data_IF_962748018761
#
_entry.id   IF_962748018761
#
_cell.length_a   1.000
_cell.length_b   1.000
_cell.length_c   1.000
_cell.angle_alpha   90.00
_cell.angle_beta   90.00
_cell.angle_gamma   90.00
#
_symmetry.space_group_name_H-M   'P 1'
#
loop_
_entity.id
_entity.type
_entity.pdbx_description
1 polymer ?
#
# COMPACT_ATOMS: atom_id res chain seq x y z
N UNK A 1 4.89 -34.50 6.50
CA UNK A 1 6.30 -33.08 6.28
C UNK A 1 5.59 -31.91 5.29
N UNK A 2 5.25 -31.58 6.61
CA UNK A 2 4.75 -30.11 5.71
C UNK A 2 5.19 -29.10 5.54
N UNK A 3 5.73 -28.00 4.64
CA UNK A 3 6.23 -26.83 4.51
C UNK A 3 5.88 -26.35 5.50
N UNK A 4 6.83 -26.10 6.62
CA UNK A 4 6.25 -24.65 6.80
C UNK A 4 6.43 -23.59 6.99
N UNK A 5 4.99 -22.97 7.50
CA UNK A 5 4.21 -21.67 7.25
C UNK A 5 5.43 -21.00 7.51
N UNK A 6 5.87 -20.30 6.90
CA UNK A 6 6.68 -19.17 6.68
C UNK A 6 6.21 -17.73 6.88
N UNK A 7 6.72 -17.31 7.77
CA UNK A 7 6.10 -15.63 7.99
C UNK A 7 5.70 -14.89 6.73
N UNK A 8 4.61 -14.33 6.11
CA UNK A 8 4.28 -13.90 5.49
C UNK A 8 5.00 -12.40 5.32
N UNK A 9 6.06 -12.06 4.48
CA UNK A 9 6.65 -11.00 4.04
C UNK A 9 5.76 -10.08 3.76
N UNK A 10 5.52 -9.16 4.43
CA UNK A 10 4.49 -7.23 3.36
C UNK A 10 6.02 -6.57 3.85
N UNK A 11 5.84 -6.07 2.73
CA UNK A 11 6.72 -5.14 2.68
C UNK A 11 5.92 -3.43 2.17
N UNK A 12 5.98 -2.30 3.03
CA UNK A 12 4.88 -0.92 2.46
C UNK A 12 5.12 -0.08 2.23
N UNK A 13 5.83 0.76 1.45
CA UNK A 13 5.73 1.97 1.01
C UNK A 13 4.98 3.04 1.03
N UNK A 14 5.18 4.58 0.76
CA UNK A 14 4.11 5.35 0.89
C UNK A 14 5.33 6.80 0.54
N UNK A 15 5.04 7.69 -0.84
CA UNK A 15 5.06 8.75 -1.22
C UNK A 15 4.23 9.65 -1.91
N UNK A 16 4.46 10.98 -1.26
CA UNK A 16 3.60 12.01 -1.85
C UNK A 16 4.56 12.56 -3.04
N UNK A 17 3.95 13.46 -3.75
CA UNK A 17 3.98 13.89 -4.93
C UNK A 17 2.98 15.45 -5.37
N UNK A 18 3.47 16.37 -5.89
CA UNK A 18 2.83 17.21 -6.76
C UNK A 18 1.95 16.66 -7.66
N UNK A 19 0.99 16.86 -7.97
CA UNK A 19 -0.04 16.40 -8.83
C UNK A 19 0.34 17.14 -10.25
N UNK A 20 1.24 17.01 -10.87
CA UNK A 20 2.12 18.09 -12.39
C UNK A 20 2.61 16.77 -13.05
N UNK A 21 2.42 16.71 -14.67
CA UNK A 21 3.51 16.19 -15.44
C UNK A 21 4.41 15.71 -15.63
N UNK A 22 5.47 16.66 -14.42
CA UNK A 22 6.44 16.22 -13.93
C UNK A 22 6.65 15.21 -13.41
N UNK A 23 5.67 15.07 -12.21
CA UNK A 23 5.71 13.98 -11.30
C UNK A 23 5.40 12.39 -11.63
N UNK A 24 4.39 12.28 -12.84
CA UNK A 24 4.87 11.50 -13.55
C UNK A 24 6.17 10.61 -13.81
N UNK A 25 7.12 10.52 -14.29
CA UNK A 25 8.56 9.90 -14.06
C UNK A 25 9.18 9.91 -13.33
N UNK A 26 8.67 10.75 -12.43
CA UNK A 26 9.38 10.70 -10.92
C UNK A 26 8.39 9.68 -10.01
N UNK A 27 7.29 9.16 -10.23
CA UNK A 27 6.56 8.22 -9.53
C UNK A 27 7.19 6.89 -10.04
N UNK A 28 7.22 6.97 -11.37
CA UNK A 28 7.91 5.49 -11.93
C UNK A 28 9.30 5.23 -11.43
N UNK A 29 10.05 6.12 -11.52
CA UNK A 29 11.28 5.84 -11.06
C UNK A 29 11.65 5.82 -9.43
N UNK A 30 10.83 6.18 -8.66
CA UNK A 30 10.25 5.92 -7.24
C UNK A 30 9.88 4.31 -6.50
N UNK A 31 8.93 4.23 -7.44
CA UNK A 31 8.42 2.90 -7.82
C UNK A 31 9.33 1.94 -7.80
N UNK A 32 10.56 2.10 -9.29
CA UNK A 32 11.20 1.47 -9.28
C UNK A 32 11.98 1.10 -8.27
N UNK A 33 13.00 2.41 -8.11
CA UNK A 33 13.50 2.06 -6.88
C UNK A 33 13.62 1.21 -5.70
N UNK A 34 12.07 1.41 -5.23
CA UNK A 34 11.13 0.94 -3.98
C UNK A 34 11.24 -0.36 -3.86
N UNK A 35 10.92 -1.02 -5.11
CA UNK A 35 10.35 -2.26 -5.62
C UNK A 35 12.20 -2.82 -5.41
N UNK A 36 12.90 -2.85 -6.65
CA UNK A 36 13.98 -3.36 -6.31
C UNK A 36 14.93 -3.43 -5.05
N UNK A 37 14.75 -2.16 -4.21
CA UNK A 37 15.29 -2.18 -3.08
C UNK A 37 14.52 -3.39 -1.87
N UNK A 38 12.96 -4.43 -2.52
CA UNK A 38 12.51 -5.03 -1.66
C UNK A 38 12.51 -6.32 -2.42
N UNK A 39 13.35 -6.51 -3.40
CA UNK A 39 13.84 -8.00 -4.22
C UNK A 39 12.47 -8.08 -5.01
N UNK A 40 11.57 -7.37 -5.42
CA UNK A 40 11.14 -7.92 -6.24
C UNK A 40 11.39 -8.15 -7.59
N UNK A 41 10.59 -8.90 -8.45
CA UNK A 41 11.04 -9.58 -9.75
C UNK A 41 11.36 -8.63 -10.71
N UNK A 42 12.82 -8.05 -11.20
CA UNK A 42 12.54 -7.38 -12.35
C UNK A 42 11.31 -7.45 -13.31
N UNK A 43 10.49 -8.22 -13.98
CA UNK A 43 9.73 -8.40 -14.95
C UNK A 43 8.51 -7.97 -13.87
N UNK A 44 7.96 -7.57 -12.93
CA UNK A 44 7.27 -7.61 -11.82
C UNK A 44 7.20 -6.11 -11.42
N UNK A 45 8.92 -5.72 -11.36
CA UNK A 45 8.82 -4.34 -11.32
C UNK A 45 8.70 -3.57 -12.94
N UNK A 46 8.52 -3.68 -13.66
CA UNK A 46 9.03 -2.81 -14.94
C UNK A 46 7.22 -3.18 -15.04
N UNK A 47 6.59 -3.89 -14.86
CA UNK A 47 4.65 -4.03 -14.87
C UNK A 47 4.26 -3.17 -14.24
N UNK A 48 4.56 -3.06 -12.75
CA UNK A 48 4.42 -2.22 -11.65
C UNK A 48 4.80 -0.77 -11.91
N UNK A 49 5.52 -0.61 -12.94
CA UNK A 49 6.22 0.86 -13.40
C UNK A 49 5.21 1.53 -14.54
N UNK A 50 4.77 0.62 -15.19
CA UNK A 50 3.94 1.02 -16.11
C UNK A 50 2.30 1.22 -15.40
N UNK A 51 1.78 0.33 -14.87
CA UNK A 51 0.92 0.26 -14.09
C UNK A 51 0.34 1.38 -13.13
N UNK A 52 1.17 2.09 -12.43
CA UNK A 52 1.87 3.42 -11.75
C UNK A 52 1.62 4.54 -12.24
N UNK A 53 2.58 4.29 -13.85
CA UNK A 53 2.80 5.49 -14.39
C UNK A 53 1.56 6.37 -15.28
N UNK A 54 0.23 4.73 -15.63
CA UNK A 54 -0.68 5.10 -16.32
C UNK A 54 -2.29 5.66 -15.29
N UNK A 55 -1.76 5.37 -13.70
CA UNK A 55 -2.81 5.38 -12.91
C UNK A 55 -2.61 6.69 -12.38
N UNK A 56 -1.20 7.33 -12.33
CA UNK A 56 -1.02 8.34 -12.09
C UNK A 56 -1.34 9.54 -13.26
N UNK A 57 -0.87 9.49 -14.49
CA UNK A 57 -0.86 10.11 -15.11
C UNK A 57 -2.38 10.84 -15.73
N UNK A 58 -3.33 9.43 -15.13
CA UNK A 58 -5.01 10.15 -15.36
C UNK A 58 -5.20 10.77 -13.78
N UNK A 59 -4.29 10.19 -12.83
CA UNK A 59 -4.76 11.16 -11.64
C UNK A 59 -4.24 12.99 -12.03
N UNK A 60 -3.07 12.77 -12.40
CA UNK A 60 -3.02 14.40 -12.78
C UNK A 60 -3.53 15.64 -13.16
N UNK A 61 -3.88 14.65 -14.53
CA UNK A 61 -5.00 15.17 -15.58
C UNK A 61 -6.48 15.96 -14.72
N UNK A 62 -6.65 15.13 -13.49
CA UNK A 62 -8.18 15.55 -13.14
C UNK A 62 -7.81 16.60 -12.13
N UNK A 63 -6.34 16.64 -11.41
CA UNK A 63 -6.35 17.61 -10.15
C UNK A 63 -6.12 18.90 -10.50
N UNK A 64 -5.98 19.91 -9.30
CA UNK A 64 -5.41 21.19 -9.49
C UNK A 64 -4.41 21.62 -8.45
N UNK A 65 -3.37 22.55 -9.24
CA UNK A 65 -2.06 22.53 -8.89
C UNK A 65 -2.27 22.62 -7.04
N UNK A 66 -2.92 22.90 -6.40
CA UNK A 66 -2.84 22.63 -4.73
C UNK A 66 -3.23 21.56 -4.52
N UNK A 67 -3.53 20.51 -5.07
CA UNK A 67 -3.80 19.20 -4.48
C UNK A 67 -2.62 18.45 -4.78
N UNK A 68 -2.93 17.17 -4.03
CA UNK A 68 -1.70 16.27 -3.40
C UNK A 68 -1.98 14.89 -4.52
N UNK A 69 -0.75 13.74 -4.58
CA UNK A 69 -0.97 12.49 -4.66
C UNK A 69 -0.13 12.29 -3.96
N UNK A 70 -1.24 10.66 -3.67
CA UNK A 70 -0.41 10.20 -2.74
C UNK A 70 -0.30 8.53 -3.78
N UNK A 71 0.74 7.76 -3.16
CA UNK A 71 1.55 6.69 -4.09
C UNK A 71 1.81 5.63 -2.52
N UNK A 72 0.82 4.29 -2.64
CA UNK A 72 1.25 3.26 -1.56
C UNK A 72 1.63 2.04 -2.66
N UNK A 73 2.50 1.81 -2.20
CA UNK A 73 2.97 0.45 -3.06
C UNK A 73 2.97 -0.78 -1.72
N UNK A 74 2.47 -2.20 -2.12
CA UNK A 74 2.51 -3.17 -0.78
C UNK A 74 2.81 -4.34 -2.02
N UNK A 75 4.06 -5.08 -1.36
CA UNK A 75 4.26 -6.02 -1.95
C UNK A 75 4.46 -7.36 -1.22
N UNK A 76 4.11 -8.40 -2.30
CA UNK A 76 3.84 -9.73 -1.21
C UNK A 76 4.82 -10.79 -1.61
N UNK A 77 4.84 -12.42 -1.37
CA UNK A 77 5.47 -12.96 -2.17
C UNK A 77 4.96 -13.24 -3.78
N UNK A 78 3.65 -12.50 -3.71
CA UNK A 78 2.79 -13.42 -5.01
C UNK A 78 2.19 -12.18 -5.33
N UNK A 79 2.28 -10.91 -4.79
CA UNK A 79 1.68 -10.27 -6.10
C UNK A 79 2.59 -8.72 -5.37
N UNK A 80 2.48 -7.16 -6.11
CA UNK A 80 2.86 -5.73 -5.44
C UNK A 80 1.24 -5.47 -6.21
N UNK A 81 0.35 -4.90 -4.80
CA UNK A 81 -0.28 -3.98 -4.92
C UNK A 81 -0.06 -2.21 -4.72
N UNK A 82 -0.78 -1.66 -5.89
CA UNK A 82 -0.24 -0.39 -6.31
C UNK A 82 -1.45 0.48 -5.88
N UNK A 83 -1.66 1.91 -5.41
CA UNK A 83 -2.62 2.68 -5.20
C UNK A 83 -2.22 3.59 -5.35
N UNK A 84 -2.99 4.43 -5.98
CA UNK A 84 -3.13 6.03 -5.88
C UNK A 84 -3.71 7.03 -5.81
N UNK A 85 -3.94 7.72 -4.49
CA UNK A 85 -5.18 8.57 -4.47
C UNK A 85 -5.17 10.03 -4.77
N UNK A 86 -6.17 10.38 -5.66
CA UNK A 86 -5.69 11.85 -5.61
C UNK A 86 -7.47 12.06 -5.18
N UNK A 87 -7.00 13.79 -4.84
CA UNK A 87 -8.40 14.75 -4.53
C UNK A 87 -9.54 14.55 -5.21
N UNK A 88 -9.60 14.29 -6.55
CA UNK A 88 -10.82 14.07 -7.36
C UNK A 88 -11.89 12.92 -6.69
N UNK A 89 -13.26 13.23 -6.34
CA UNK A 89 -14.27 12.32 -6.11
C UNK A 89 -15.00 11.75 -7.34
N UNK A 90 -14.18 12.20 -8.77
CA UNK A 90 -14.88 11.52 -9.86
C UNK A 90 -14.14 10.45 -10.16
N UNK A 91 -14.90 9.26 -10.62
CA UNK A 91 -14.60 7.69 -10.74
C UNK A 91 -13.16 7.61 -11.99
N UNK A 92 -12.41 7.18 -12.40
CA UNK A 92 -11.85 6.23 -13.82
C UNK A 92 -12.69 6.29 -14.10
N UNK A 93 -13.09 6.80 -16.01
CA UNK A 93 -13.62 6.54 -16.81
C UNK A 93 -12.83 5.92 -17.86
N UNK A 94 -13.51 4.33 -18.26
CA UNK A 94 -13.25 3.65 -19.09
C UNK A 94 -13.38 3.86 -20.34
N UNK A 95 -12.62 5.22 -21.43
CA UNK A 95 -13.11 5.22 -22.38
C UNK A 95 -12.57 4.15 -23.64
N UNK A 96 -13.68 4.33 -24.60
CA UNK A 96 -12.91 3.11 -25.91
C UNK A 96 -12.21 4.43 -26.37
N UNK A 97 -10.52 3.49 -26.80
CA UNK A 97 -9.51 4.55 -27.20
C UNK A 97 -10.13 4.84 -29.01
N UNK A 98 -10.37 5.74 -28.72
CA UNK A 98 -10.14 6.50 -30.17
C UNK A 98 -8.82 6.03 -31.12
N UNK A 99 -8.60 6.05 -32.12
CA UNK A 99 -7.96 5.29 -33.28
C UNK A 99 -6.77 6.52 -33.18
N UNK A 100 -7.03 8.00 -33.39
CA UNK A 100 -6.21 8.61 -33.22
C UNK A 100 -6.37 9.69 -31.15
N UNK A 101 -6.84 9.14 -30.79
CA UNK A 101 -7.01 9.60 -29.12
C UNK A 101 -5.94 8.99 -28.07
N UNK A 102 -5.17 9.31 -27.68
CA UNK A 102 -4.37 8.66 -26.26
C UNK A 102 -4.98 8.68 -25.04
N UNK A 103 -6.20 9.77 -24.97
CA UNK A 103 -7.19 9.85 -23.62
C UNK A 103 -8.23 7.69 -24.19
N UNK A 104 -7.94 7.37 -23.30
CA UNK A 104 -8.27 5.95 -22.68
C UNK A 104 -7.97 4.72 -22.52
N UNK A 105 -6.49 4.60 -23.48
CA UNK A 105 -6.10 3.61 -23.53
C UNK A 105 -5.28 3.15 -22.13
N UNK A 106 -5.20 4.13 -21.34
CA UNK A 106 -3.90 4.24 -19.97
C UNK A 106 -4.85 3.17 -18.94
N UNK A 107 -6.48 3.24 -18.91
CA UNK A 107 -6.68 2.18 -17.99
C UNK A 107 -7.04 0.19 -19.16
N UNK A 108 -6.87 0.49 -20.23
CA UNK A 108 -6.93 -0.48 -20.93
C UNK A 108 -5.82 -1.45 -20.64
N UNK A 109 -4.51 -0.49 -20.53
CA UNK A 109 -3.38 -0.77 -20.13
C UNK A 109 -3.11 -1.48 -18.48
N UNK A 110 -4.03 -0.85 -17.52
CA UNK A 110 -4.18 -1.14 -16.23
C UNK A 110 -5.26 -2.82 -16.35
N UNK A 111 -6.06 -2.96 -17.31
CA UNK A 111 -7.14 -3.90 -17.12
C UNK A 111 -6.09 -4.79 -17.61
N UNK A 112 -5.30 -5.18 -18.41
CA UNK A 112 -4.31 -6.10 -19.56
C UNK A 112 -2.98 -6.92 -18.65
N UNK A 113 -2.80 -5.58 -17.53
CA UNK A 113 -1.77 -5.95 -16.82
C UNK A 113 -1.70 -6.12 -15.51
N UNK A 114 -2.65 -6.28 -14.73
CA UNK A 114 -3.30 -6.57 -13.29
C UNK A 114 -4.37 -7.70 -13.19
N UNK A 115 -4.12 -8.42 -12.52
CA UNK A 115 -5.04 -9.56 -12.17
C UNK A 115 -6.37 -8.85 -11.61
N UNK A 116 -5.92 -7.73 -11.05
CA UNK A 116 -7.84 -6.62 -9.92
C UNK A 116 -7.22 -5.64 -10.76
N UNK A 117 -8.07 -4.54 -10.75
CA UNK A 117 -7.96 -3.63 -10.32
C UNK A 117 -8.95 -2.92 -9.97
N UNK A 118 -9.85 -1.35 -9.65
CA UNK A 118 -10.88 -1.35 -9.24
C UNK A 118 -10.50 0.22 -8.56
N UNK A 119 -11.27 0.59 -8.39
CA UNK A 119 -11.17 2.32 -7.52
C UNK A 119 -12.23 2.22 -6.49
N UNK A 120 -12.18 3.29 -5.40
CA UNK A 120 -13.01 3.40 -4.57
C UNK A 120 -12.65 4.74 -3.68
N UNK A 121 -14.25 5.50 -3.03
CA UNK A 121 -13.83 6.81 -2.60
C UNK A 121 -13.28 6.80 -1.07
N UNK A 122 -12.69 7.52 -0.60
CA UNK A 122 -12.26 7.65 0.57
C UNK A 122 -13.62 8.69 1.34
N UNK A 123 -13.97 8.23 2.53
CA UNK A 123 -14.42 8.98 3.21
C UNK A 123 -14.29 10.30 4.22
N UNK A 124 -12.69 10.49 3.97
CA UNK A 124 -11.75 11.72 4.36
C UNK A 124 -12.05 12.34 2.72
N UNK A 125 -12.55 11.81 2.13
CA UNK A 125 -12.11 12.71 0.53
C UNK A 125 -11.35 12.21 -0.53
N UNK A 126 -11.99 12.26 -1.82
CA UNK A 126 -10.59 12.11 -3.06
C UNK A 126 -11.25 10.89 -3.23
N UNK A 127 -10.34 9.78 -3.75
CA UNK A 127 -10.42 8.38 -4.41
C UNK A 127 -9.20 7.73 -4.19
N UNK A 128 -9.19 6.56 -4.50
CA UNK A 128 -7.95 5.80 -4.83
C UNK A 128 -8.28 4.83 -5.83
N UNK A 129 -7.65 4.57 -7.09
CA UNK A 129 -7.57 3.68 -8.27
C UNK A 129 -6.23 2.51 -7.50
N UNK A 130 -6.33 1.35 -7.54
CA UNK A 130 -5.44 0.47 -7.37
C UNK A 130 -5.84 -0.43 -8.19
N UNK A 131 -4.62 -1.38 -8.58
CA UNK A 131 -3.92 -2.55 -9.09
C UNK A 131 -3.55 -3.68 -8.27
N UNK A 132 -3.43 -4.93 -8.60
CA UNK A 132 -2.88 -6.35 -8.17
C UNK A 132 -1.96 -6.39 -9.55
N UNK A 133 -0.64 -6.46 -9.42
CA UNK A 133 0.30 -7.48 -10.49
C UNK A 133 0.99 -8.41 -9.63
N UNK A 134 0.86 -9.66 -10.55
CA UNK A 134 1.46 -10.55 -10.29
C UNK A 134 2.71 -11.01 -10.37
N UNK A 135 3.45 -11.41 -9.33
CA UNK A 135 4.83 -11.57 -8.79
C UNK A 135 4.95 -10.27 -7.89
N UNK A 136 6.11 -11.05 -6.91
CA UNK A 136 6.26 -10.30 -5.91
C UNK A 136 7.55 -9.95 -5.16
N UNK A 137 7.92 -10.20 -4.33
CA UNK A 137 9.07 -10.28 -3.35
C UNK A 137 9.83 -11.58 -3.79
N UNK A 138 10.93 -11.65 -4.04
CA UNK A 138 11.47 -12.86 -4.20
C UNK A 138 12.11 -13.63 -3.20
N UNK A 139 11.56 -15.03 -2.63
CA UNK A 139 12.20 -15.64 -1.72
C UNK A 139 13.57 -15.01 -1.38
N UNK A 140 14.05 -14.69 -0.43
CA UNK A 140 15.44 -14.55 -0.30
C UNK A 140 15.99 -16.00 -0.03
N UNK A 141 17.04 -15.76 -1.12
CA UNK A 141 17.58 -16.81 -1.30
C UNK A 141 18.30 -17.16 0.32
N UNK A 142 18.44 -18.20 0.81
CA UNK A 142 19.15 -18.48 2.09
C UNK A 142 20.29 -18.34 1.78
N UNK A 143 21.33 -17.57 1.90
CA UNK A 143 22.56 -16.71 2.48
C UNK A 143 22.49 -17.57 3.36
N UNK A 144 24.16 -18.11 3.51
CA UNK A 144 24.56 -18.66 5.30
C UNK A 144 25.25 -17.69 5.78
N UNK A 145 23.46 -17.03 6.40
CA UNK A 145 23.37 -16.09 7.18
C UNK A 145 23.29 -16.88 8.78
N UNK A 146 24.05 -16.95 9.58
CA UNK A 146 23.95 -17.07 11.03
C UNK A 146 22.23 -17.04 11.31
N UNK A 147 21.76 -18.41 11.55
CA UNK A 147 20.85 -19.13 11.74
C UNK A 147 20.43 -18.50 13.03
N UNK A 148 19.62 -17.39 12.91
CA UNK A 148 19.09 -16.78 14.36
C UNK A 148 18.70 -17.95 15.24
N UNK A 149 18.73 -18.14 16.41
CA UNK A 149 17.78 -19.39 17.36
C UNK A 149 16.15 -18.99 17.20
N UNK A 150 15.95 -20.14 16.00
CA UNK A 150 13.89 -20.24 15.37
C UNK A 150 13.80 -20.37 17.20
N UNK A 151 12.77 -19.12 17.29
CA UNK A 151 11.79 -19.42 18.97
C UNK A 151 11.03 -20.29 18.77
N UNK A 152 11.25 -21.66 19.50
CA UNK A 152 10.21 -23.02 19.44
C UNK A 152 8.81 -22.25 19.47
N UNK A 153 8.00 -22.86 18.03
CA UNK A 153 6.70 -22.82 18.82
C UNK A 153 6.31 -23.11 20.56
N UNK A 154 5.57 -22.29 21.11
CA UNK A 154 5.34 -22.62 21.96
C UNK A 154 4.07 -23.90 22.07
N UNK A 155 3.93 -25.14 22.76
CA UNK A 155 2.78 -25.74 22.91
C UNK A 155 1.93 -24.97 23.07
N UNK A 156 0.59 -24.62 21.63
CA UNK A 156 -0.27 -24.41 21.50
C UNK A 156 -1.20 -25.14 22.64
N UNK A 157 -1.91 -24.84 23.96
CA UNK A 157 -2.64 -25.44 24.49
C UNK A 157 -4.01 -25.76 23.36
N UNK A 158 -4.03 -27.11 23.93
CA UNK A 158 -5.50 -27.31 22.56
C UNK A 158 -6.30 -26.17 23.65
N UNK A 159 -7.30 -25.74 22.19
CA UNK A 159 -8.52 -24.66 22.26
C UNK A 159 -9.47 -25.32 23.29
N UNK A 160 -9.26 -24.64 24.56
CA UNK A 160 -10.64 -25.07 25.52
C UNK A 160 -12.20 -24.84 25.11
N UNK A 161 -12.21 -24.52 24.05
CA UNK A 161 -13.66 -24.98 23.08
C UNK A 161 -13.74 -24.18 21.42
N UNK A 162 -14.52 -24.23 20.77
CA UNK A 162 -14.80 -23.85 19.22
C UNK A 162 -14.48 -22.14 19.29
N UNK A 163 -13.57 -21.61 18.88
CA UNK A 163 -13.87 -19.96 18.50
C UNK A 163 -15.14 -19.34 17.69
N UNK A 164 -16.01 -19.40 18.69
CA UNK A 164 -17.27 -18.83 17.87
C UNK A 164 -16.72 -17.62 17.62
N UNK A 165 -16.84 -17.36 16.48
CA UNK A 165 -16.52 -16.17 15.39
C UNK A 165 -18.57 -15.29 15.83
N UNK A 166 -18.28 -14.33 16.64
CA UNK A 166 -19.30 -13.38 16.85
C UNK A 166 -18.84 -12.08 15.90
N UNK A 167 -19.64 -12.13 15.04
CA UNK A 167 -19.77 -10.92 13.85
C UNK A 167 -20.82 -9.75 15.16
N UNK A 168 -20.22 -9.33 16.26
CA UNK A 168 -20.61 -8.11 16.49
C UNK A 168 -19.62 -6.49 15.68
N UNK A 169 -21.17 -5.98 15.45
CA UNK A 169 -20.13 -4.87 14.56
C UNK A 169 -19.69 -3.98 15.17
N UNK A 170 -20.41 -4.13 16.82
CA UNK A 170 -19.10 -3.14 17.37
C UNK A 170 -17.96 -2.99 17.87
N UNK A 171 -17.09 -4.61 18.27
CA UNK A 171 -16.21 -5.27 18.33
C UNK A 171 -15.94 -4.48 16.95
N UNK A 172 -16.33 -4.91 16.11
CA UNK A 172 -15.66 -4.69 14.16
C UNK A 172 -15.11 -3.19 13.80
N UNK A 173 -16.32 -2.61 14.53
CA UNK A 173 -16.32 -1.17 14.68
C UNK A 173 -14.95 -0.55 15.37
N UNK A 174 -14.81 -1.28 16.65
CA UNK A 174 -13.76 -0.59 17.51
C UNK A 174 -12.55 -0.66 17.32
N UNK A 175 -12.05 -2.43 16.19
CA UNK A 175 -10.91 -2.60 15.92
C UNK A 175 -10.89 -1.66 14.02
N UNK A 176 -11.91 -1.22 13.96
CA UNK A 176 -11.23 -0.50 12.29
C UNK A 176 -10.87 0.79 12.55
N UNK A 177 -11.45 1.30 13.87
CA UNK A 177 -11.38 2.99 14.34
C UNK A 177 -10.19 2.71 14.90
N UNK A 178 -9.32 1.86 16.35
CA UNK A 178 -8.12 1.61 16.12
C UNK A 178 -6.85 1.29 15.01
N UNK A 179 -7.36 0.32 13.88
CA UNK A 179 -6.60 0.41 12.88
C UNK A 179 -6.19 1.99 11.95
N UNK A 180 -7.19 2.39 12.19
CA UNK A 180 -7.15 3.94 11.57
C UNK A 180 -6.42 4.87 12.38
N UNK A 181 -6.07 4.42 13.61
CA UNK A 181 -4.54 5.76 14.39
C UNK A 181 -3.84 5.03 14.28
N UNK A 182 -3.32 3.66 13.41
CA UNK A 182 -1.82 3.49 13.32
C UNK A 182 -1.59 4.09 11.63
N UNK A 183 -2.59 4.01 11.18
CA UNK A 183 -2.01 4.50 9.44
C UNK A 183 -1.49 5.64 9.13
N UNK A 184 -0.97 5.72 8.69
CA UNK A 184 -0.24 7.35 8.60
C UNK A 184 -0.81 8.44 7.94
N UNK A 185 -2.16 7.74 6.95
CA UNK A 185 -2.24 8.01 6.05
C UNK A 185 -3.97 9.10 6.72
N UNK A 186 -4.23 9.09 7.77
CA UNK A 186 -5.35 9.28 8.54
C UNK A 186 -5.11 10.49 9.88
N UNK A 187 -3.83 10.44 9.58
CA UNK A 187 -3.13 11.59 10.62
C UNK A 187 -3.25 12.98 10.20
N UNK A 188 -3.96 13.83 11.15
CA UNK A 188 -4.09 15.56 10.54
C UNK A 188 -2.95 15.96 10.38
N UNK A 189 -3.04 16.96 9.45
CA UNK A 189 -1.68 17.80 9.41
C UNK A 189 -1.15 18.36 10.73
N UNK A 190 0.13 18.68 10.08
CA UNK A 190 1.53 18.70 11.28
C UNK A 190 0.50 20.01 12.50
N UNK A 191 -0.07 20.97 11.26
CA UNK A 191 -0.44 22.22 12.74
C UNK A 191 -1.80 21.50 13.38
N UNK A 192 -2.26 21.04 13.23
CA UNK A 192 -3.83 20.19 13.98
C UNK A 192 -3.00 18.74 14.91
N UNK A 193 -2.20 18.25 15.14
CA UNK A 193 -1.16 17.73 15.85
C UNK A 193 -0.97 18.04 17.11
N UNK A 194 -2.04 17.60 17.76
CA UNK A 194 -1.73 17.98 19.79
C UNK A 194 -0.38 17.71 19.81
N UNK A 195 0.43 18.50 20.61
CA UNK A 195 1.54 18.63 20.95
C UNK A 195 2.12 17.30 21.46
N UNK A 196 3.09 16.50 21.24
CA UNK A 196 3.41 15.29 21.95
C UNK A 196 3.72 16.19 23.50
N UNK A 197 2.79 15.52 24.61
CA UNK A 197 3.30 15.07 25.67
C UNK A 197 4.69 15.02 26.08
N UNK A 198 5.91 15.16 25.98
CA UNK A 198 6.45 14.56 26.37
C UNK A 198 6.71 14.46 28.65
N UNK A 199 6.21 13.42 28.10
CA UNK A 199 6.08 12.25 29.27
C UNK A 199 7.33 12.14 29.89
N UNK A 200 8.23 13.10 30.45
CA UNK A 200 9.81 12.76 31.36
C UNK A 200 9.17 11.84 32.18
N UNK A 201 9.34 11.10 32.44
CA UNK A 201 9.86 9.95 33.73
C UNK A 201 10.38 11.30 34.46
N UNK A 202 10.15 11.21 35.58
CA UNK A 202 10.89 11.90 36.62
C UNK A 202 11.41 10.48 37.75
N UNK A 203 12.72 10.24 37.61
CA UNK A 203 13.65 9.47 38.41
C UNK A 203 12.91 10.12 39.70
N UNK A 204 12.68 9.09 40.82
CA UNK A 204 12.49 9.44 42.12
C UNK A 204 13.95 9.17 42.68
N UNK A 205 14.81 10.30 43.81
CA UNK A 205 15.43 9.94 44.05
C UNK A 205 15.61 8.68 45.20
N UNK A 206 16.50 7.58 45.55
CA UNK A 206 16.59 6.95 46.52
C UNK A 206 17.08 7.82 48.16
N UNK A 207 16.65 7.55 48.73
CA UNK A 207 16.93 7.81 50.06
C UNK A 207 16.26 9.24 50.64
#
# INVERSE_FOLDING_TARGET
MTAADQPAVIRVAVAHFPPTAAAVPEVRARTTATLLGWSVDTDTVGTVELVVGEITSNAVKVSRPQDVLAVRLTATRGQVVVEVWDSSNVGPEMKSPDVFSEDGRGLVLVDALCSSWSWYRVKSGGKVVWGEVPGGLRPETAGAGVALPARAPLAVPEPAAPVVYRTDPQTLRRVADALRGLDPWHWPPPSQRAPEAVTGVARRPAT
#
